data_IF_478000887712
#
_entry.id   IF_478000887712
#
_cell.length_a   1.000
_cell.length_b   1.000
_cell.length_c   1.000
_cell.angle_alpha   90.00
_cell.angle_beta   90.00
_cell.angle_gamma   90.00
#
_symmetry.space_group_name_H-M   'P 1'
#
loop_
_entity.id
_entity.type
_entity.pdbx_description
1 polymer ?
#
# COMPACT_ATOMS: atom_id res chain seq x y z
N UNK A 1 38.58 -21.22 -12.65
CA UNK A 1 38.00 -19.97 -11.96
C UNK A 1 36.66 -20.24 -11.96
N UNK A 2 36.18 -20.54 -11.17
CA UNK A 2 34.12 -21.07 -11.19
C UNK A 2 33.63 -20.12 -10.65
N UNK A 3 33.18 -18.93 -11.22
CA UNK A 3 32.37 -17.67 -10.70
C UNK A 3 30.89 -18.32 -10.15
N UNK A 4 31.26 -18.38 -9.02
CA UNK A 4 29.74 -18.77 -7.89
C UNK A 4 29.12 -17.21 -8.22
N UNK A 5 27.93 -17.20 -9.01
CA UNK A 5 26.87 -16.05 -8.75
C UNK A 5 26.14 -16.22 -7.72
N UNK A 6 26.89 -15.84 -6.33
CA UNK A 6 25.70 -15.62 -5.25
C UNK A 6 24.32 -15.01 -5.49
N UNK A 7 23.14 -15.55 -6.22
CA UNK A 7 22.11 -15.58 -6.16
C UNK A 7 21.19 -14.75 -4.40
N UNK A 8 21.50 -13.91 -4.68
CA UNK A 8 20.77 -12.58 -3.67
C UNK A 8 19.64 -13.24 -3.51
N UNK A 9 19.33 -14.10 -3.13
CA UNK A 9 17.80 -14.09 -3.04
C UNK A 9 16.86 -13.08 -2.79
N UNK A 10 16.53 -11.42 -2.98
CA UNK A 10 15.81 -10.60 -3.20
C UNK A 10 14.20 -11.52 -3.54
N UNK A 11 13.95 -11.58 -2.36
CA UNK A 11 12.57 -11.88 -1.73
C UNK A 11 11.77 -10.33 -1.86
N UNK A 12 11.61 -9.41 -2.73
CA UNK A 12 11.83 -8.28 -2.36
C UNK A 12 9.97 -8.65 -1.62
N UNK A 13 10.56 -7.79 -0.28
CA UNK A 13 9.07 -8.12 0.40
C UNK A 13 8.27 -6.96 -0.49
N UNK A 14 7.02 -7.73 -0.09
CA UNK A 14 5.25 -7.25 -0.87
C UNK A 14 5.54 -5.65 0.10
N UNK A 15 5.97 -4.69 -0.45
CA UNK A 15 5.65 -3.20 0.39
C UNK A 15 4.12 -2.25 -0.58
N UNK A 16 3.66 -2.39 0.21
CA UNK A 16 2.27 -0.97 0.55
C UNK A 16 2.74 0.04 0.50
N UNK A 17 2.98 1.17 -0.13
CA UNK A 17 3.00 1.92 -0.20
C UNK A 17 1.07 2.55 -0.24
N UNK A 18 1.24 4.00 0.77
CA UNK A 18 -0.22 4.68 0.80
C UNK A 18 0.20 6.00 0.78
N UNK A 19 -0.54 6.77 0.39
CA UNK A 19 -0.70 8.08 0.37
C UNK A 19 -2.12 8.95 0.55
N UNK A 20 -1.89 9.59 1.73
CA UNK A 20 -3.32 10.22 2.20
C UNK A 20 -3.54 11.77 2.09
N UNK A 21 -4.79 12.30 1.09
CA UNK A 21 -5.53 13.70 1.00
C UNK A 21 -6.24 13.97 2.37
N UNK A 22 -6.00 15.16 3.30
CA UNK A 22 -7.06 14.95 4.50
C UNK A 22 -7.27 16.63 4.26
N UNK A 23 -9.00 16.44 4.49
CA UNK A 23 -9.99 17.75 3.82
C UNK A 23 -10.31 17.43 5.33
N UNK A 24 -11.83 18.36 5.33
CA UNK A 24 -12.61 18.98 6.76
C UNK A 24 -13.69 17.45 5.99
N UNK A 25 -13.92 17.07 5.10
CA UNK A 25 -15.37 16.46 4.76
C UNK A 25 -14.86 14.96 3.97
N UNK A 26 -13.79 14.94 3.70
CA UNK A 26 -13.62 13.66 3.21
C UNK A 26 -12.25 13.09 3.41
N UNK A 27 -11.55 11.92 2.96
CA UNK A 27 -10.39 11.46 2.82
C UNK A 27 -9.97 11.01 1.65
N UNK A 28 -8.92 11.38 1.11
CA UNK A 28 -8.71 9.93 0.00
C UNK A 28 -7.91 9.29 0.21
N UNK A 29 -7.65 8.01 -0.18
CA UNK A 29 -6.55 7.24 0.39
C UNK A 29 -5.95 6.81 -1.28
N UNK A 30 -4.79 6.80 -1.24
CA UNK A 30 -4.11 5.99 -1.88
C UNK A 30 -3.15 4.84 -1.61
N UNK A 31 -3.33 3.84 -2.44
CA UNK A 31 -2.46 2.92 -2.22
C UNK A 31 -1.81 2.18 -3.52
N UNK A 32 -0.53 1.61 -3.69
CA UNK A 32 0.13 1.08 -4.59
C UNK A 32 0.90 0.21 -3.54
N UNK A 33 1.60 -0.46 -5.21
CA UNK A 33 2.34 -1.73 -4.74
C UNK A 33 3.52 -1.61 -5.51
N UNK A 34 3.69 -0.75 -6.23
CA UNK A 34 4.96 -0.44 -7.00
C UNK A 34 4.21 -0.97 -8.59
N UNK A 35 3.11 -1.86 -8.93
CA UNK A 35 2.28 -2.05 -10.48
C UNK A 35 1.00 -1.78 -10.52
N UNK A 36 0.35 -1.34 -9.34
CA UNK A 36 -1.07 -1.38 -9.19
C UNK A 36 -1.68 -0.09 -8.32
N UNK A 37 -2.21 0.82 -8.89
CA UNK A 37 -2.59 1.96 -7.78
C UNK A 37 -4.26 1.90 -7.79
N UNK A 38 -4.76 1.75 -6.74
CA UNK A 38 -5.90 2.00 -6.10
C UNK A 38 -6.62 3.63 -5.15
N UNK A 39 -7.51 4.13 -5.33
CA UNK A 39 -7.91 5.12 -4.65
C UNK A 39 -9.27 5.18 -4.48
N UNK A 40 -9.34 5.31 -2.82
CA UNK A 40 -10.57 5.19 -2.21
C UNK A 40 -10.72 6.56 -1.37
N UNK A 41 -12.17 6.94 -1.89
CA UNK A 41 -12.44 8.23 -0.76
C UNK A 41 -12.99 7.79 0.12
N UNK A 42 -13.38 8.46 1.71
CA UNK A 42 -13.92 7.74 3.00
C UNK A 42 -14.17 9.86 3.67
N UNK A 43 -15.27 9.53 4.05
CA UNK A 43 -15.72 10.51 5.52
C UNK A 43 -14.46 10.48 6.04
N UNK A 44 -13.96 12.12 6.31
CA UNK A 44 -13.37 12.13 7.00
C UNK A 44 -13.82 12.31 8.84
N UNK A 45 -12.43 11.79 9.42
CA UNK A 45 -13.23 11.40 10.68
C UNK A 45 -13.21 9.99 10.84
N UNK A 46 -13.78 9.16 9.73
CA UNK A 46 -13.92 7.74 10.21
C UNK A 46 -12.73 6.66 10.37
N UNK A 47 -12.03 6.99 11.13
CA UNK A 47 -11.53 5.75 11.88
C UNK A 47 -11.16 4.30 11.33
N UNK A 48 -12.37 3.77 11.82
CA UNK A 48 -13.04 2.37 10.67
C UNK A 48 -12.70 2.07 9.70
N UNK A 49 -13.23 2.93 8.76
CA UNK A 49 -13.53 2.91 7.49
C UNK A 49 -11.85 3.00 7.33
N UNK A 50 -11.08 4.44 7.82
CA UNK A 50 -9.21 3.80 7.21
C UNK A 50 -8.78 2.85 7.81
N UNK A 51 -9.25 2.37 9.00
CA UNK A 51 -8.29 1.15 9.10
C UNK A 51 -8.77 -0.23 8.46
N UNK A 52 -10.43 -0.09 7.90
CA UNK A 52 -10.72 -1.59 7.18
C UNK A 52 -9.88 -1.22 5.83
N UNK A 53 -9.95 -0.33 4.74
CA UNK A 53 -9.50 0.11 3.80
C UNK A 53 -7.48 -0.07 3.83
N UNK A 54 -7.07 -0.08 4.68
CA UNK A 54 -5.58 -0.08 4.83
C UNK A 54 -5.66 -1.70 4.91
N UNK A 55 -6.37 -2.86 5.75
CA UNK A 55 -6.21 -4.07 6.32
C UNK A 55 -6.77 -4.54 4.38
N UNK A 56 -7.79 -4.30 4.11
CA UNK A 56 -8.10 -4.37 2.21
C UNK A 56 -6.53 -4.34 1.44
N UNK A 57 -5.90 -3.29 2.11
CA UNK A 57 -4.94 -2.85 0.96
C UNK A 57 -3.83 -3.96 1.54
N UNK A 58 -3.68 -4.62 2.01
CA UNK A 58 -2.19 -5.41 2.76
C UNK A 58 -2.94 -7.04 2.19
N UNK A 59 -4.27 -7.19 2.02
CA UNK A 59 -4.47 -8.30 1.79
C UNK A 59 -3.99 -8.59 -0.09
N UNK A 60 -4.12 -7.73 -0.35
CA UNK A 60 -4.29 -7.26 -2.06
C UNK A 60 -2.63 -6.97 -2.49
N UNK A 61 -1.86 -7.39 -1.49
CA UNK A 61 0.00 -7.07 -2.26
C UNK A 61 0.25 -7.56 -3.41
#
# INVERSE_FOLDING_TARGET
MTTILQSKDYSGKAVLYMAMELSNAKWKLGFSNGSRDRSVTITAGDWKALSRQIGFAKEKL
#
